data_IF_544922852895
#
_entry.id   IF_544922852895
#
_cell.length_a   1.000
_cell.length_b   1.000
_cell.length_c   1.000
_cell.angle_alpha   90.00
_cell.angle_beta   90.00
_cell.angle_gamma   90.00
#
_symmetry.space_group_name_H-M   'P 1'
#
loop_
_entity.id
_entity.type
_entity.pdbx_description
1 polymer ?
#
# COMPACT_ATOMS: atom_id res chain seq x y z
N UNK A 1 5.13 13.35 4.67
CA UNK A 1 4.30 12.58 4.84
C UNK A 1 2.95 13.37 3.50
N UNK A 2 2.97 12.31 2.84
CA UNK A 2 1.48 12.68 2.20
C UNK A 2 0.50 11.06 2.52
N UNK A 3 -0.71 11.53 2.33
CA UNK A 3 -1.85 10.62 2.73
C UNK A 3 -1.61 9.66 0.92
N UNK A 4 -2.04 8.48 1.67
CA UNK A 4 -1.87 7.34 0.17
C UNK A 4 -3.47 6.46 0.89
N UNK A 5 -3.77 5.91 -0.21
CA UNK A 5 -4.86 4.67 -0.06
C UNK A 5 -4.17 3.27 0.04
N UNK A 6 -4.87 2.49 0.26
CA UNK A 6 -4.73 1.03 0.52
C UNK A 6 -5.50 0.27 0.80
N UNK A 7 -6.22 -0.76 -0.23
CA UNK A 7 -7.04 -2.05 -0.15
C UNK A 7 -6.42 -2.89 0.02
N UNK A 8 -7.66 -3.42 1.36
CA UNK A 8 -7.65 -4.88 1.72
C UNK A 8 -8.25 -5.97 1.59
N UNK A 9 -7.92 -7.01 1.92
CA UNK A 9 -8.78 -7.78 1.95
C UNK A 9 -9.44 -7.85 3.67
N UNK A 10 -10.32 -8.16 4.02
CA UNK A 10 -11.18 -8.71 5.69
C UNK A 10 -10.37 -9.28 6.50
N UNK A 11 -10.11 -10.65 5.81
CA UNK A 11 -9.26 -11.00 6.66
C UNK A 11 -8.05 -10.43 7.02
N UNK A 12 -7.32 -9.53 6.37
CA UNK A 12 -5.64 -8.85 7.03
C UNK A 12 -6.15 -7.61 7.90
N UNK A 13 -7.21 -7.19 7.79
CA UNK A 13 -7.48 -5.64 8.22
C UNK A 13 -6.94 -5.86 9.73
N UNK A 14 -7.82 -6.96 10.86
CA UNK A 14 -7.89 -6.82 11.68
C UNK A 14 -5.88 -7.18 12.19
N UNK A 15 -5.15 -7.71 11.57
CA UNK A 15 -3.32 -7.48 11.80
C UNK A 15 -2.90 -6.46 11.37
N UNK A 16 -3.35 -5.68 10.64
CA UNK A 16 -2.91 -4.21 9.91
C UNK A 16 -3.48 -3.63 10.72
N UNK A 17 -4.42 -3.24 11.51
CA UNK A 17 -4.79 -2.33 12.67
C UNK A 17 -3.93 -2.75 13.78
N UNK A 18 -4.00 -3.90 14.19
CA UNK A 18 -2.42 -4.61 15.90
C UNK A 18 -1.05 -4.13 15.33
N UNK A 19 -0.54 -4.76 14.13
CA UNK A 19 0.72 -4.34 13.91
C UNK A 19 1.17 -3.82 12.75
N UNK A 20 0.36 -2.89 12.24
CA UNK A 20 0.55 -1.83 11.10
C UNK A 20 0.53 -2.63 10.06
N UNK A 21 1.59 -2.09 8.95
CA UNK A 21 1.52 -2.98 7.50
C UNK A 21 2.91 -4.38 7.58
N UNK A 22 2.85 -4.91 7.26
CA UNK A 22 3.76 -6.05 7.58
C UNK A 22 4.32 -6.37 5.59
N UNK A 23 5.68 -6.12 5.37
CA UNK A 23 5.78 -6.24 3.80
C UNK A 23 6.11 -7.87 3.69
N UNK A 24 6.03 -9.18 4.17
CA UNK A 24 6.17 -9.98 4.09
C UNK A 24 4.59 -10.27 3.64
N UNK A 25 3.49 -9.55 3.45
CA UNK A 25 2.77 -10.42 3.14
C UNK A 25 2.90 -9.16 1.77
N UNK A 26 3.64 -8.18 1.35
CA UNK A 26 3.76 -7.22 0.00
C UNK A 26 3.47 -8.41 -1.43
N UNK A 27 2.83 -7.50 -1.65
CA UNK A 27 2.14 -8.10 -3.38
C UNK A 27 1.23 -9.31 -3.42
N UNK A 28 0.89 -9.86 -2.11
CA UNK A 28 -0.34 -10.96 -2.36
C UNK A 28 -1.62 -10.31 -2.98
N UNK A 29 -2.11 -9.38 -3.02
CA UNK A 29 -2.98 -8.19 -3.66
C UNK A 29 -2.48 -7.68 -4.61
N UNK A 30 -1.77 -6.98 -4.62
CA UNK A 30 -1.43 -5.66 -5.93
C UNK A 30 -0.38 -5.78 -6.72
N UNK A 31 0.51 -7.54 -6.41
CA UNK A 31 1.36 -7.88 -7.45
C UNK A 31 2.80 -6.91 -6.63
N UNK A 32 4.03 -7.07 -7.63
CA UNK A 32 5.12 -6.37 -7.57
C UNK A 32 5.85 -5.67 -8.78
N UNK A 33 4.64 -4.75 -9.81
CA UNK A 33 5.09 -4.37 -10.95
C UNK A 33 6.10 -2.94 -10.79
N UNK A 34 6.27 -2.78 -9.68
CA UNK A 34 6.76 -1.32 -9.14
C UNK A 34 8.19 -1.96 -7.65
N UNK A 35 8.36 -2.76 -7.77
CA UNK A 35 9.31 -3.28 -6.24
C UNK A 35 8.34 -4.32 -5.42
N UNK A 36 9.24 -4.83 -4.35
CA UNK A 36 8.42 -6.12 -3.72
C UNK A 36 8.79 -5.35 -2.43
N UNK A 37 7.32 -5.04 -2.44
CA UNK A 37 6.81 -3.69 -1.12
C UNK A 37 5.15 -3.47 -0.65
N UNK A 38 4.91 -2.92 0.32
CA UNK A 38 3.11 -2.40 0.56
C UNK A 38 2.86 -1.01 -0.54
N UNK A 39 2.17 -1.48 -0.96
CA UNK A 39 1.68 -0.55 -2.02
C UNK A 39 0.42 0.38 -1.85
N UNK A 40 0.59 1.21 -1.94
CA UNK A 40 -0.38 2.24 -1.45
C UNK A 40 -0.34 3.20 -3.04
N UNK A 41 -1.57 4.16 -3.13
CA UNK A 41 -2.63 5.16 -4.30
C UNK A 41 -2.55 6.09 -3.86
N UNK A 42 -2.32 7.92 -4.36
CA UNK A 42 -2.32 9.04 -3.85
C UNK A 42 -3.85 9.21 -4.21
N UNK A 43 -4.73 8.07 -4.74
CA UNK A 43 -6.71 8.67 -5.08
C UNK A 43 -7.05 6.75 -4.50
N UNK A 44 -7.99 7.45 -4.28
CA UNK A 44 -8.92 6.31 -3.23
C UNK A 44 -9.87 5.39 -4.62
N UNK A 45 -9.82 6.19 -5.51
CA UNK A 45 -10.53 5.69 -6.52
C UNK A 45 -9.53 4.57 -7.46
N UNK A 46 -8.12 4.93 -7.47
CA UNK A 46 -7.43 4.03 -8.31
C UNK A 46 -7.13 2.83 -6.78
N UNK A 47 -6.91 3.17 -6.26
CA UNK A 47 -7.29 1.81 -4.86
C UNK A 47 -8.25 1.14 -4.75
N UNK A 48 -9.20 1.58 -5.08
CA UNK A 48 -10.63 0.92 -5.63
C UNK A 48 -11.18 -0.61 -6.44
N UNK A 49 -9.77 0.20 -7.63
CA UNK A 49 -9.86 -1.26 -8.62
C UNK A 49 -9.09 -2.38 -8.43
N UNK A 50 -8.22 -2.19 -6.90
CA UNK A 50 -7.79 -2.99 -5.88
C UNK A 50 -8.25 -3.84 -4.76
N UNK A 51 -9.67 -3.41 -4.82
CA UNK A 51 -10.39 -4.41 -3.62
C UNK A 51 -11.35 -4.55 -4.00
N UNK A 52 -11.48 -6.04 -3.50
CA UNK A 52 -12.01 -7.66 -3.59
C UNK A 52 -13.28 -7.07 -2.46
N UNK A 53 -14.77 -7.60 -2.75
CA UNK A 53 -15.64 -7.39 -1.91
C UNK A 53 -15.70 -8.41 -1.25
N UNK A 54 -16.10 -8.57 0.16
CA UNK A 54 -16.34 -9.73 0.78
C UNK A 54 -17.74 -10.36 -0.09
N UNK A 55 -18.15 -11.49 1.24
CA UNK A 55 -19.01 -12.12 1.01
C UNK A 55 -21.00 -11.11 0.95
N UNK A 56 -20.45 -10.38 2.22
CA UNK A 56 -21.50 -9.07 2.23
C UNK A 56 -21.44 -8.12 1.26
N UNK A 57 -20.73 -8.35 0.24
CA UNK A 57 -20.61 -6.84 -0.83
C UNK A 57 -19.46 -5.70 -0.34
N UNK A 58 -18.97 -5.90 0.90
CA UNK A 58 -18.11 -4.55 1.26
C UNK A 58 -16.68 -4.86 1.25
N UNK A 59 -16.43 -3.70 0.79
CA UNK A 59 -15.04 -3.63 0.40
C UNK A 59 -14.16 -3.09 1.50
N UNK A 60 -12.83 -2.81 2.14
CA UNK A 60 -11.85 -2.49 3.31
C UNK A 60 -10.52 -1.81 2.34
N UNK A 61 -10.26 -0.42 3.04
CA UNK A 61 -9.73 0.59 2.47
C UNK A 61 -9.05 1.17 3.74
N UNK A 62 -7.54 1.33 3.83
CA UNK A 62 -7.28 2.32 4.97
C UNK A 62 -6.76 3.33 3.91
N UNK A 63 -6.96 4.76 5.01
CA UNK A 63 -6.77 6.01 4.86
C UNK A 63 -4.94 5.93 5.66
N UNK A 64 -4.38 6.12 5.08
CA UNK A 64 -2.81 5.91 5.43
C UNK A 64 -2.02 7.20 5.52
N UNK A 65 -0.95 6.97 6.59
CA UNK A 65 -0.11 8.10 6.26
C UNK A 65 1.06 7.77 6.05
N UNK A 66 1.96 8.47 4.77
CA UNK A 66 3.10 7.42 4.27
C UNK A 66 4.20 8.30 4.19
N UNK A 67 5.50 7.83 4.62
CA UNK A 67 6.90 8.78 4.66
C UNK A 67 7.52 8.38 3.42
N UNK A 68 7.57 8.57 2.31
CA UNK A 68 8.07 9.01 0.87
C UNK A 68 9.78 9.21 0.76
N UNK A 69 9.63 9.73 1.40
CA UNK A 69 11.36 10.13 1.13
C UNK A 69 11.75 10.45 -0.22
N UNK A 70 12.88 10.57 -0.33
CA UNK A 70 13.72 10.18 -1.80
C UNK A 70 12.23 9.01 -2.41
N UNK A 71 12.24 9.47 -3.52
CA UNK A 71 11.42 8.24 -4.65
C UNK A 71 12.14 8.39 -5.85
N UNK A 72 12.20 7.36 -6.52
CA UNK A 72 12.57 6.68 -7.73
C UNK A 72 11.58 5.90 -8.61
N UNK A 73 11.85 6.04 -9.81
CA UNK A 73 10.61 4.93 -10.91
C UNK A 73 11.09 3.60 -9.98
N UNK A 74 9.75 2.74 -9.66
CA UNK A 74 9.82 1.34 -9.44
C UNK A 74 10.11 0.63 -10.95
N UNK A 75 10.72 -0.43 -10.86
CA UNK A 75 10.41 -1.92 -11.41
C UNK A 75 10.18 -3.29 -11.01
N UNK A 76 9.87 -4.20 -11.50
CA UNK A 76 9.36 -5.26 -10.77
C UNK A 76 10.61 -6.54 -10.43
N UNK A 77 11.73 -5.90 -10.91
CA UNK A 77 13.04 -6.67 -10.34
C UNK A 77 13.85 -5.81 -9.27
N UNK A 78 13.20 -4.29 -8.83
CA UNK A 78 13.78 -3.86 -7.09
C UNK A 78 13.01 -4.80 -6.27
N UNK A 79 14.40 -5.63 -5.53
CA UNK A 79 13.96 -5.86 -4.25
C UNK A 79 14.16 -5.13 -3.18
N UNK A 80 15.59 -4.74 -3.18
CA UNK A 80 16.12 -3.43 -2.59
C UNK A 80 15.69 -1.71 -2.80
N UNK A 81 15.49 -1.09 -2.15
CA UNK A 81 16.20 0.88 -2.92
C UNK A 81 17.49 0.79 -2.60
N UNK A 82 17.93 1.34 -3.45
CA UNK A 82 19.58 1.56 -3.56
C UNK A 82 19.69 2.89 -2.63
N UNK A 83 21.05 3.13 -2.30
CA UNK A 83 21.05 4.17 -1.01
C UNK A 83 20.75 5.48 -1.83
N UNK A 84 19.79 6.16 -0.54
CA UNK A 84 19.57 7.35 -1.05
C UNK A 84 17.78 7.76 -1.61
N UNK A 85 17.54 6.48 -1.55
CA UNK A 85 16.21 6.35 -2.03
C UNK A 85 15.50 5.57 -1.06
N UNK A 86 13.79 5.69 -0.66
CA UNK A 86 13.00 5.59 0.40
C UNK A 86 11.94 4.64 0.10
N UNK A 87 11.51 4.97 -1.13
CA UNK A 87 10.21 4.31 -2.33
C UNK A 87 9.99 4.22 -3.42
N UNK A 88 9.78 3.49 -4.48
CA UNK A 88 9.62 3.30 -5.54
C UNK A 88 8.24 3.68 -6.00
N UNK A 89 8.25 3.88 -7.24
CA UNK A 89 6.64 5.08 -7.81
C UNK A 89 6.37 4.17 -8.99
N UNK A 90 5.48 4.21 -9.70
CA UNK A 90 5.28 4.72 -11.28
C UNK A 90 5.21 5.68 -11.78
N UNK A 91 5.63 7.00 -11.20
CA UNK A 91 5.58 8.19 -11.74
C UNK A 91 4.23 8.92 -11.90
N UNK A 92 3.18 8.43 -10.93
CA UNK A 92 1.59 8.82 -11.26
C UNK A 92 1.25 8.66 -9.99
N UNK A 93 0.42 7.84 -9.67
CA UNK A 93 -0.34 7.64 -8.39
C UNK A 93 0.21 6.75 -7.24
N UNK A 94 1.05 5.82 -7.64
CA UNK A 94 1.25 4.79 -7.16
C UNK A 94 3.04 4.60 -6.61
N UNK A 95 3.04 4.42 -5.17
CA UNK A 95 4.12 4.67 -4.35
C UNK A 95 4.06 2.91 -3.91
N UNK A 96 5.62 2.79 -3.48
CA UNK A 96 5.72 1.02 -2.84
C UNK A 96 6.61 1.51 -1.79
N UNK A 97 6.56 1.35 -0.18
CA UNK A 97 7.48 1.54 0.34
C UNK A 97 7.72 -0.09 1.09
N UNK A 98 9.48 0.25 1.45
CA UNK A 98 9.78 -0.92 2.06
C UNK A 98 10.26 -1.34 3.40
N UNK A 99 9.64 -0.42 3.92
CA UNK A 99 9.88 -0.78 5.86
C UNK A 99 8.50 -0.46 6.02
N UNK A 100 8.38 -1.20 7.44
CA UNK A 100 7.18 -1.75 7.78
C UNK A 100 6.72 -0.33 8.56
N UNK A 101 7.34 0.65 9.50
CA UNK A 101 7.09 1.59 9.91
C UNK A 101 7.14 3.15 9.01
N UNK A 102 7.09 2.98 7.34
CA UNK A 102 7.13 3.79 6.56
C UNK A 102 5.59 4.36 6.57
N UNK A 103 4.54 3.24 7.15
CA UNK A 103 3.22 3.54 6.69
C UNK A 103 2.32 3.45 7.69
N UNK A 104 1.44 4.40 8.38
CA UNK A 104 0.59 4.27 9.26
C UNK A 104 -1.11 4.64 9.08
N UNK A 105 -1.46 3.53 9.33
CA UNK A 105 -3.11 3.18 8.80
C UNK A 105 -3.82 3.92 10.00
N UNK A 106 -4.22 5.36 9.70
CA UNK A 106 -4.78 6.36 10.05
C UNK A 106 -6.55 5.75 10.17
N UNK A 107 -7.00 5.72 9.10
CA UNK A 107 -8.50 5.34 9.23
C UNK A 107 -9.00 4.18 8.24
N UNK A 108 -9.78 3.30 9.09
CA UNK A 108 -10.60 2.25 8.14
C UNK A 108 -12.03 2.91 7.09
N UNK A 109 -11.65 2.42 6.13
CA UNK A 109 -13.08 3.28 5.56
C UNK A 109 -13.49 1.55 5.34
N UNK A 110 -14.78 1.47 5.16
CA UNK A 110 -15.70 0.17 5.15
C UNK A 110 -17.02 0.87 3.99
N UNK A 111 -16.79 0.35 2.89
CA UNK A 111 -17.72 0.49 1.75
C UNK A 111 -18.28 -0.65 0.59
N UNK A 112 -19.21 0.20 0.14
CA UNK A 112 -19.81 -0.99 -0.93
C UNK A 112 -19.63 -0.45 -2.83
#
# INVERSE_FOLDING_TARGET
MQHGYCSMKDTVVDNIIKRGFDRNHAGEIHGTSYGRGVYFSSSAFESHQYTIPNQSGERYMFLVRVLLGNTMLGDSSVQYIPDGYHTTTNGKSIFVTYHDSQAYAAYLIIYK
#
